data_IF_696817906467
#
_entry.id   IF_696817906467
#
_cell.length_a   1.000
_cell.length_b   1.000
_cell.length_c   1.000
_cell.angle_alpha   90.00
_cell.angle_beta   90.00
_cell.angle_gamma   90.00
#
_symmetry.space_group_name_H-M   'P 1'
#
loop_
_entity.id
_entity.type
_entity.pdbx_description
1 polymer ?
#
# COMPACT_ATOMS: atom_id res chain seq x y z
N UNK A 1 21.92 66.79 7.89
CA UNK A 1 22.14 67.00 6.23
C UNK A 1 22.08 64.93 6.22
N UNK A 2 20.99 64.81 5.31
CA UNK A 2 19.69 65.83 4.31
C UNK A 2 18.62 64.65 4.36
N UNK A 3 17.80 65.04 4.57
CA UNK A 3 15.96 64.38 4.39
C UNK A 3 15.78 64.44 2.64
N UNK A 4 14.90 63.23 2.16
CA UNK A 4 14.53 63.24 1.29
C UNK A 4 12.93 62.62 1.29
N UNK A 5 12.02 63.26 1.44
CA UNK A 5 10.72 63.97 0.95
C UNK A 5 10.04 63.09 -0.38
N UNK A 6 8.48 62.81 0.46
CA UNK A 6 7.79 62.12 0.52
C UNK A 6 7.04 62.84 -0.18
N UNK A 7 6.70 62.92 -1.75
CA UNK A 7 6.02 63.66 -2.59
C UNK A 7 4.02 62.63 -2.24
N UNK A 8 3.90 63.67 -1.72
CA UNK A 8 2.37 63.85 -1.54
C UNK A 8 1.33 64.56 -3.30
N UNK A 9 1.37 64.06 -3.92
CA UNK A 9 0.28 64.39 -4.83
C UNK A 9 -0.86 64.49 -4.43
N UNK A 10 -1.45 65.95 -4.13
CA UNK A 10 -2.74 65.75 -3.77
C UNK A 10 -3.45 66.05 -5.29
N UNK A 11 -4.66 65.74 -5.18
CA UNK A 11 -5.38 66.53 -6.37
C UNK A 11 -6.40 67.83 -5.77
N UNK A 12 -6.86 68.78 -6.57
CA UNK A 12 -7.86 69.69 -5.89
C UNK A 12 -9.08 69.11 -6.42
N UNK A 13 -9.84 69.81 -5.55
CA UNK A 13 -11.35 69.76 -5.52
C UNK A 13 -12.28 69.63 -7.18
N UNK A 14 -13.41 68.58 -6.74
CA UNK A 14 -14.55 69.17 -7.58
C UNK A 14 -15.74 68.20 -6.63
N UNK A 15 -16.36 69.16 -5.67
CA UNK A 15 -17.59 68.35 -5.39
C UNK A 15 -18.73 67.69 -6.35
N UNK A 16 -19.79 67.53 -6.04
CA UNK A 16 -20.92 66.82 -6.07
C UNK A 16 -21.18 66.19 -7.12
N UNK A 17 -21.24 64.84 -7.23
CA UNK A 17 -22.54 63.97 -7.40
C UNK A 17 -22.64 62.24 -6.76
N UNK A 18 -23.54 62.67 -5.79
CA UNK A 18 -23.94 61.34 -4.85
C UNK A 18 -24.56 59.63 -5.92
N UNK A 19 -23.19 59.49 -5.66
CA UNK A 19 -23.84 57.44 -5.79
C UNK A 19 -23.31 57.04 -4.72
N UNK A 20 -24.09 56.55 -3.40
CA UNK A 20 -23.33 55.57 -2.50
C UNK A 20 -23.20 54.26 -3.42
N UNK A 21 -21.88 54.22 -3.81
CA UNK A 21 -21.02 53.17 -4.42
C UNK A 21 -20.38 52.92 -2.71
N UNK A 22 -21.36 51.50 -2.28
CA UNK A 22 -20.94 51.01 -1.01
C UNK A 22 -19.46 50.34 -1.52
N UNK A 23 -18.15 51.08 -1.24
CA UNK A 23 -16.95 50.31 -1.06
C UNK A 23 -17.14 48.97 -0.49
N UNK A 24 -17.56 47.84 -1.16
CA UNK A 24 -17.03 47.01 -0.20
C UNK A 24 -15.69 46.54 0.00
N UNK A 25 -15.47 46.82 1.48
CA UNK A 25 -14.44 47.01 2.06
C UNK A 25 -14.49 44.99 1.99
N UNK A 26 -13.25 44.76 1.33
CA UNK A 26 -12.87 43.14 0.96
C UNK A 26 -12.57 43.25 2.28
N UNK A 27 -13.42 42.60 3.14
CA UNK A 27 -12.91 41.84 4.03
C UNK A 27 -12.11 40.42 4.11
N UNK A 28 -10.72 41.10 4.58
CA UNK A 28 -9.88 39.88 5.21
C UNK A 28 -10.49 39.28 6.56
N UNK A 29 -10.99 38.28 5.86
CA UNK A 29 -11.61 37.41 7.30
C UNK A 29 -10.50 36.04 7.47
N UNK A 30 -10.20 35.67 8.45
CA UNK A 30 -8.87 35.19 8.83
C UNK A 30 -9.56 34.08 10.08
N UNK A 31 -9.00 32.93 9.92
CA UNK A 31 -9.70 31.90 11.04
C UNK A 31 -8.90 31.98 12.28
N UNK A 32 -9.30 32.52 13.75
CA UNK A 32 -8.82 32.32 14.84
C UNK A 32 -8.74 31.23 15.42
N UNK A 33 -9.42 29.97 15.37
CA UNK A 33 -9.50 28.70 15.80
C UNK A 33 -9.74 28.91 17.43
N UNK A 34 -10.46 29.78 17.84
CA UNK A 34 -10.61 29.64 19.57
C UNK A 34 -11.80 29.01 19.68
N UNK A 35 -12.91 28.79 19.07
CA UNK A 35 -13.93 27.79 18.79
C UNK A 35 -13.93 26.59 18.24
N UNK A 36 -14.14 25.64 19.38
CA UNK A 36 -13.90 23.85 18.49
C UNK A 36 -14.43 24.26 16.43
N UNK A 37 -12.96 23.62 15.95
CA UNK A 37 -12.85 22.96 14.86
C UNK A 37 -12.53 22.35 14.29
N UNK A 38 -14.00 21.80 13.59
CA UNK A 38 -14.21 20.50 13.32
C UNK A 38 -12.90 20.37 12.25
N UNK A 39 -12.07 19.24 11.90
CA UNK A 39 -11.13 18.56 11.03
C UNK A 39 -11.70 18.74 9.50
N UNK A 40 -10.97 18.65 8.55
CA UNK A 40 -11.39 18.35 7.17
C UNK A 40 -10.93 17.35 6.60
N UNK A 41 -12.17 16.66 5.87
CA UNK A 41 -12.00 15.45 5.66
C UNK A 41 -10.53 15.29 4.33
N UNK A 42 -9.97 15.08 4.31
CA UNK A 42 -8.41 14.71 3.78
C UNK A 42 -8.38 13.74 2.93
N UNK A 43 -7.71 13.25 1.42
CA UNK A 43 -6.81 11.83 1.18
C UNK A 43 -5.96 11.26 2.24
N UNK A 44 -4.88 12.05 2.87
CA UNK A 44 -4.08 11.57 3.68
C UNK A 44 -4.67 10.91 4.52
N UNK A 45 -6.11 10.68 5.20
CA UNK A 45 -7.09 9.90 5.98
C UNK A 45 -7.39 8.22 6.05
N UNK A 46 -6.87 8.31 4.35
CA UNK A 46 -7.36 7.05 4.43
C UNK A 46 -6.70 5.25 5.45
N UNK A 47 -7.67 4.48 5.56
CA UNK A 47 -6.96 3.46 6.04
C UNK A 47 -6.14 3.27 5.60
N UNK A 48 -5.14 2.57 5.53
CA UNK A 48 -4.35 1.64 4.99
C UNK A 48 -4.65 0.05 5.08
N UNK A 49 -4.71 -0.52 4.25
CA UNK A 49 -4.09 -2.07 4.87
C UNK A 49 -2.69 -2.51 5.04
N UNK A 50 -2.59 -3.36 6.56
CA UNK A 50 -1.57 -3.51 6.68
C UNK A 50 -0.99 -5.12 5.76
N UNK A 51 0.66 -4.40 5.32
CA UNK A 51 1.03 -5.59 4.31
C UNK A 51 1.36 -7.02 5.05
N UNK A 52 1.05 -7.66 4.21
CA UNK A 52 1.16 -9.37 4.94
C UNK A 52 2.08 -10.43 4.16
N UNK A 53 3.18 -11.55 4.97
CA UNK A 53 3.78 -11.93 4.40
C UNK A 53 2.39 -12.93 2.97
N UNK A 54 3.16 -13.43 1.92
CA UNK A 54 1.91 -14.49 1.09
C UNK A 54 1.66 -15.56 1.63
N UNK A 55 0.64 -16.41 1.79
CA UNK A 55 0.08 -17.85 1.85
C UNK A 55 1.03 -19.03 1.65
N UNK A 56 1.36 -19.35 2.56
CA UNK A 56 2.86 -20.89 2.26
C UNK A 56 4.09 -20.53 2.21
N UNK A 57 4.43 -19.22 2.76
CA UNK A 57 5.38 -18.34 3.24
C UNK A 57 5.68 -17.97 4.61
N UNK A 58 6.40 -19.22 5.60
CA UNK A 58 6.08 -18.94 6.85
C UNK A 58 7.46 -18.29 6.91
N UNK A 59 7.30 -17.50 8.60
CA UNK A 59 8.83 -15.97 8.48
C UNK A 59 10.18 -16.82 8.72
N UNK A 60 10.69 -17.76 9.27
CA UNK A 60 11.45 -18.72 9.23
C UNK A 60 12.21 -18.92 7.67
N UNK A 61 11.17 -19.09 6.90
CA UNK A 61 11.76 -19.33 5.18
C UNK A 61 11.95 -17.75 4.67
N UNK A 62 11.09 -17.12 5.11
CA UNK A 62 11.40 -15.23 4.41
C UNK A 62 12.58 -14.89 5.08
N UNK A 63 12.94 -15.22 6.13
CA UNK A 63 14.35 -14.84 6.63
C UNK A 63 15.26 -15.45 5.85
N UNK A 64 15.44 -16.52 5.62
CA UNK A 64 16.15 -17.08 4.60
C UNK A 64 16.49 -16.59 3.15
N UNK A 65 15.22 -15.79 3.13
CA UNK A 65 15.36 -15.17 1.39
C UNK A 65 14.75 -16.16 0.57
N UNK A 66 14.37 -17.14 1.15
CA UNK A 66 13.37 -17.83 0.27
C UNK A 66 11.98 -17.61 -0.25
N UNK A 67 11.98 -16.92 -1.52
CA UNK A 67 10.69 -16.84 -2.32
C UNK A 67 9.77 -18.32 -2.15
N UNK A 68 8.96 -18.38 -0.86
CA UNK A 68 8.08 -19.78 -1.52
C UNK A 68 8.02 -19.90 -2.82
N UNK A 69 7.36 -21.41 -2.80
CA UNK A 69 6.79 -22.08 -4.69
C UNK A 69 6.20 -20.87 -5.20
N UNK A 70 6.35 -20.06 -5.85
CA UNK A 70 6.68 -19.19 -6.95
C UNK A 70 5.11 -20.71 -7.79
N UNK A 71 3.95 -20.01 -7.91
CA UNK A 71 2.71 -20.70 -9.11
C UNK A 71 3.16 -20.38 -10.62
N UNK A 72 4.24 -20.70 -10.24
CA UNK A 72 4.99 -20.93 -11.81
C UNK A 72 4.37 -21.97 -12.65
N UNK A 73 3.41 -21.79 -13.48
CA UNK A 73 2.32 -21.95 -13.94
C UNK A 73 3.62 -22.21 -15.63
N UNK A 74 4.16 -23.70 -15.85
CA UNK A 74 4.99 -24.06 -16.96
C UNK A 74 4.24 -25.73 -16.83
N UNK A 75 4.06 -26.24 -17.78
CA UNK A 75 3.29 -27.47 -17.94
C UNK A 75 4.69 -28.59 -18.14
N UNK A 76 3.94 -29.42 -17.04
CA UNK A 76 4.65 -30.71 -16.37
C UNK A 76 3.57 -31.50 -16.55
N UNK A 77 3.94 -32.38 -17.34
CA UNK A 77 3.43 -34.06 -18.34
C UNK A 77 2.47 -34.50 -17.10
N UNK A 78 1.42 -34.80 -17.67
CA UNK A 78 0.59 -35.86 -16.98
C UNK A 78 1.16 -37.10 -16.79
N UNK A 79 0.60 -38.03 -15.79
CA UNK A 79 0.61 -38.93 -15.39
C UNK A 79 -0.83 -39.75 -15.48
N UNK A 80 -0.96 -40.88 -16.09
CA UNK A 80 -2.11 -41.03 -16.88
C UNK A 80 -2.78 -41.76 -15.14
N UNK A 81 -4.11 -41.31 -15.06
CA UNK A 81 -5.48 -42.46 -14.64
C UNK A 81 -5.37 -43.46 -13.48
N UNK A 82 -5.86 -42.86 -12.18
CA UNK A 82 -6.62 -43.66 -11.41
C UNK A 82 -7.79 -43.29 -11.12
N UNK A 83 -9.09 -43.46 -11.33
CA UNK A 83 -10.57 -43.41 -10.03
C UNK A 83 -10.47 -42.37 -9.78
N UNK A 84 -11.47 -41.58 -10.32
CA UNK A 84 -13.33 -41.36 -9.94
C UNK A 84 -13.41 -40.51 -8.18
N UNK A 85 -13.44 -39.69 -8.14
CA UNK A 85 -14.71 -39.15 -7.07
C UNK A 85 -15.14 -37.97 -7.77
N UNK A 86 -16.17 -37.49 -8.07
CA UNK A 86 -16.96 -37.13 -8.47
C UNK A 86 -16.80 -34.93 -7.12
N UNK A 87 -16.46 -34.80 -7.19
CA UNK A 87 -16.35 -33.42 -6.04
C UNK A 87 -16.75 -32.38 -7.39
N UNK A 88 -17.46 -31.58 -7.31
CA UNK A 88 -18.48 -30.33 -7.51
C UNK A 88 -17.77 -29.41 -7.34
N UNK A 89 -17.40 -28.64 -8.25
CA UNK A 89 -16.53 -27.33 -8.31
C UNK A 89 -17.35 -25.98 -7.31
N UNK A 90 -16.76 -26.00 -5.97
CA UNK A 90 -17.34 -25.12 -5.12
C UNK A 90 -17.74 -23.52 -5.62
N UNK A 91 -19.33 -23.41 -5.77
CA UNK A 91 -19.81 -22.14 -6.30
C UNK A 91 -19.16 -21.41 -5.35
N UNK A 92 -18.51 -20.59 -5.83
CA UNK A 92 -18.32 -18.93 -5.19
C UNK A 92 -19.29 -18.38 -4.43
N UNK A 93 -19.41 -18.54 -3.48
CA UNK A 93 -20.48 -17.93 -2.66
C UNK A 93 -20.01 -16.47 -1.82
N UNK A 94 -20.95 -15.24 -2.72
CA UNK A 94 -20.23 -13.90 -2.29
C UNK A 94 -20.88 -13.29 -0.60
N UNK A 95 -20.54 -14.26 0.21
CA UNK A 95 -21.09 -14.40 1.55
C UNK A 95 -19.97 -13.51 2.38
N UNK A 96 -19.19 -13.06 2.17
CA UNK A 96 -17.96 -12.14 2.70
C UNK A 96 -17.85 -10.73 2.08
N UNK A 97 -18.75 -10.43 1.98
CA UNK A 97 -18.83 -8.76 1.39
C UNK A 97 -19.02 -7.92 2.77
N UNK A 98 -19.31 -8.10 3.60
CA UNK A 98 -20.45 -7.52 4.93
C UNK A 98 -19.01 -7.74 6.24
N UNK A 99 -17.57 -8.04 6.27
CA UNK A 99 -16.67 -7.19 6.74
C UNK A 99 -15.91 -6.04 6.56
N UNK A 100 -16.96 -4.83 6.41
CA UNK A 100 -16.40 -3.63 6.73
C UNK A 100 -17.14 -3.43 8.05
N UNK A 101 -15.86 -2.89 8.78
CA UNK A 101 -16.80 -2.37 10.60
C UNK A 101 -17.41 -1.41 10.24
N UNK A 102 -18.25 -1.30 10.38
CA UNK A 102 -19.40 -0.07 10.68
C UNK A 102 -20.06 -0.68 12.21
N UNK A 103 -19.57 0.51 12.93
CA UNK A 103 -20.66 0.51 14.29
C UNK A 103 -21.73 0.61 14.12
N UNK A 104 -22.17 -0.15 14.83
CA UNK A 104 -23.61 -0.60 14.93
C UNK A 104 -24.32 -0.21 16.60
N UNK A 105 -24.25 0.89 16.98
CA UNK A 105 -25.10 1.18 18.05
C UNK A 105 -26.55 0.32 18.67
N UNK A 106 -26.03 -0.82 19.47
CA UNK A 106 -26.82 -1.28 20.54
C UNK A 106 -28.35 -1.15 20.27
N UNK A 107 -29.36 -2.45 20.30
CA UNK A 107 -29.91 -2.60 20.86
C UNK A 107 -30.43 -3.71 20.79
N UNK A 108 -31.07 -5.47 21.43
CA UNK A 108 -31.36 -6.54 21.56
C UNK A 108 -30.53 -7.57 21.99
N UNK A 109 -30.76 -7.81 22.95
CA UNK A 109 -30.44 -9.15 23.68
C UNK A 109 -31.52 -10.07 23.51
N UNK A 110 -30.89 -10.74 22.65
CA UNK A 110 -31.51 -12.06 22.32
C UNK A 110 -30.89 -12.85 22.33
N UNK A 111 -30.46 -14.52 23.19
CA UNK A 111 -29.95 -15.31 22.92
C UNK A 111 -29.82 -16.17 21.09
N UNK A 112 -29.41 -15.89 20.50
CA UNK A 112 -29.28 -16.73 19.49
C UNK A 112 -28.01 -17.63 19.43
N UNK A 113 -28.41 -18.79 19.24
CA UNK A 113 -27.82 -20.29 19.08
C UNK A 113 -26.34 -20.11 18.25
N UNK A 114 -25.41 -20.52 18.40
CA UNK A 114 -24.20 -20.52 18.36
C UNK A 114 -24.38 -21.42 16.75
N UNK A 115 -24.55 -20.69 15.10
CA UNK A 115 -24.17 -21.24 14.03
C UNK A 115 -23.42 -21.17 13.87
N UNK A 116 -22.90 -22.54 12.99
CA UNK A 116 -21.48 -22.53 12.29
C UNK A 116 -20.77 -21.78 11.49
N UNK A 117 -19.72 -20.93 11.88
CA UNK A 117 -18.63 -19.59 10.85
C UNK A 117 -19.06 -18.59 12.06
N UNK A 118 -19.38 -18.18 13.32
CA UNK A 118 -19.08 -17.47 14.30
C UNK A 118 -18.11 -17.55 14.99
N UNK A 119 -16.92 -16.75 14.59
CA UNK A 119 -15.57 -16.57 15.59
C UNK A 119 -15.67 -17.06 16.47
N UNK A 120 -15.19 -17.98 17.63
CA UNK A 120 -14.44 -18.62 18.83
C UNK A 120 -15.38 -17.39 19.87
N UNK A 121 -16.50 -17.26 20.79
CA UNK A 121 -16.71 -16.31 21.63
C UNK A 121 -15.36 -16.23 22.46
N UNK A 122 -14.83 -14.84 22.23
CA UNK A 122 -13.55 -14.38 23.14
C UNK A 122 -14.10 -14.39 24.41
N UNK A 123 -12.92 -14.61 25.67
CA UNK A 123 -13.50 -14.20 26.93
C UNK A 123 -13.73 -12.83 26.88
N UNK A 124 -14.57 -12.17 27.49
CA UNK A 124 -14.29 -10.47 27.86
C UNK A 124 -13.51 -9.98 28.64
N UNK A 125 -12.68 -9.06 28.60
CA UNK A 125 -11.57 -8.54 28.74
C UNK A 125 -11.56 -7.14 28.59
N UNK A 126 -11.60 -6.39 29.26
CA UNK A 126 -11.90 -4.74 29.17
C UNK A 126 -10.52 -3.96 28.58
N UNK A 127 -10.70 -4.44 27.16
CA UNK A 127 -9.85 -3.88 26.59
C UNK A 127 -9.54 -2.37 26.08
N UNK A 128 -10.08 -1.79 26.38
CA UNK A 128 -10.47 -0.33 26.51
C UNK A 128 -9.00 0.44 27.42
N UNK A 129 -9.67 -0.01 29.10
CA UNK A 129 -8.52 0.37 29.91
C UNK A 129 -7.32 -0.50 29.87
N UNK A 130 -7.28 -1.71 29.17
CA UNK A 130 -5.85 -2.31 29.06
C UNK A 130 -4.79 -1.39 27.99
N UNK A 131 -5.92 -0.63 26.63
CA UNK A 131 -5.43 0.02 25.97
C UNK A 131 -4.78 1.27 26.64
N UNK A 132 -5.31 1.73 27.27
CA UNK A 132 -4.46 3.02 28.27
C UNK A 132 -3.42 2.56 29.12
N UNK A 133 -3.66 1.14 29.66
CA UNK A 133 -2.20 0.91 29.84
C UNK A 133 -0.94 0.81 29.46
N UNK A 134 -1.61 0.23 28.22
CA UNK A 134 -0.41 -0.22 26.91
C UNK A 134 0.05 1.43 26.43
N UNK A 135 -0.60 2.03 26.47
CA UNK A 135 -0.12 3.17 25.93
C UNK A 135 0.53 4.21 27.17
N UNK A 136 -0.20 3.84 28.00
CA UNK A 136 1.18 4.62 29.12
C UNK A 136 2.36 3.50 29.30
N UNK A 137 2.39 2.60 29.35
CA UNK A 137 4.03 2.15 29.28
C UNK A 137 4.57 2.53 28.18
N UNK A 138 4.17 2.56 26.42
CA UNK A 138 4.55 3.51 25.75
C UNK A 138 5.60 4.29 26.10
N UNK A 139 4.73 5.33 26.63
CA UNK A 139 5.34 6.86 27.43
C UNK A 139 5.66 6.57 28.22
N UNK A 140 5.89 5.94 29.06
CA UNK A 140 6.79 5.96 30.17
C UNK A 140 8.41 5.19 29.53
N UNK A 141 7.95 4.21 28.60
CA UNK A 141 9.64 3.80 27.43
C UNK A 141 10.38 4.94 26.84
N UNK A 142 9.20 5.59 26.17
CA UNK A 142 9.93 7.05 25.47
C UNK A 142 10.33 7.69 26.56
N UNK A 143 9.77 8.07 27.51
CA UNK A 143 10.01 9.11 29.17
C UNK A 143 11.31 8.80 29.08
N UNK A 144 11.69 7.37 29.07
CA UNK A 144 12.99 6.54 29.83
C UNK A 144 13.30 6.09 31.28
N UNK A 145 11.37 5.74 31.40
CA UNK A 145 11.29 5.10 32.72
C UNK A 145 10.49 3.72 32.44
N UNK A 146 12.06 2.90 32.27
CA UNK A 146 12.04 1.45 31.37
C UNK A 146 11.37 0.49 32.66
N UNK A 147 11.81 0.71 33.95
CA UNK A 147 11.39 -0.47 34.94
C UNK A 147 9.18 -0.13 35.54
N UNK A 148 8.95 0.68 35.01
CA UNK A 148 7.15 1.34 35.58
C UNK A 148 7.14 0.61 33.89
N UNK A 149 7.52 0.94 32.76
CA UNK A 149 6.87 0.37 31.38
C UNK A 149 6.86 -1.13 31.60
N UNK A 150 7.91 -1.74 32.07
CA UNK A 150 7.87 -3.20 31.65
C UNK A 150 6.99 -3.20 33.04
N UNK A 151 6.61 -3.12 33.56
CA UNK A 151 5.14 -3.61 35.08
C UNK A 151 4.23 -3.17 34.05
N UNK A 152 3.62 -1.83 33.36
CA UNK A 152 2.49 -1.91 32.58
C UNK A 152 2.67 -2.80 31.32
N UNK A 153 3.58 -3.33 30.87
CA UNK A 153 3.33 -4.00 29.65
C UNK A 153 3.36 -5.73 30.30
N UNK A 154 3.66 -5.71 31.86
CA UNK A 154 3.69 -7.67 31.56
C UNK A 154 2.46 -7.32 32.56
N UNK A 155 1.35 -6.85 33.10
CA UNK A 155 0.15 -6.59 33.07
C UNK A 155 -0.81 -6.58 31.59
N UNK A 156 -0.21 -5.75 31.10
CA UNK A 156 -0.98 -5.75 29.61
C UNK A 156 -0.91 -7.11 29.40
N UNK A 157 0.02 -7.59 28.94
CA UNK A 157 0.73 -8.99 28.06
C UNK A 157 -0.15 -9.86 28.65
N UNK A 158 -0.28 -10.56 29.99
CA UNK A 158 -1.47 -11.03 30.84
C UNK A 158 -2.63 -10.86 30.53
N UNK A 159 -3.09 -9.88 30.11
CA UNK A 159 -4.45 -9.44 29.76
C UNK A 159 -4.91 -9.61 28.15
N UNK A 160 -4.24 -9.69 27.31
CA UNK A 160 -4.04 -10.00 25.82
C UNK A 160 -3.97 -11.33 25.92
N UNK A 161 -2.74 -12.34 26.32
CA UNK A 161 -2.91 -13.62 26.69
C UNK A 161 -4.27 -14.04 26.72
N UNK A 162 -5.15 -13.55 27.84
CA UNK A 162 -6.43 -14.05 28.15
C UNK A 162 -7.63 -14.20 27.19
N UNK A 163 -7.23 -12.52 26.39
CA UNK A 163 -8.29 -11.48 25.33
C UNK A 163 -8.00 -12.55 24.06
N UNK A 164 -7.08 -13.10 23.57
CA UNK A 164 -6.75 -13.36 22.24
C UNK A 164 -5.94 -14.49 21.75
N UNK A 165 -6.12 -15.53 21.22
CA UNK A 165 -5.68 -16.24 20.62
C UNK A 165 -4.14 -16.55 20.60
N UNK A 166 -3.59 -17.98 20.74
CA UNK A 166 -2.04 -17.94 21.30
C UNK A 166 -1.43 -17.57 20.32
N UNK A 167 -1.38 -17.50 18.80
CA UNK A 167 -0.61 -16.81 17.89
C UNK A 167 -1.32 -15.37 17.65
N UNK A 168 -2.04 -14.76 17.65
CA UNK A 168 -2.37 -14.21 17.65
C UNK A 168 -1.32 -12.61 17.36
N UNK A 169 -1.68 -11.53 15.94
CA UNK A 169 -0.86 -10.55 15.96
C UNK A 169 -0.20 -9.56 17.26
N UNK A 170 -1.40 -9.11 18.12
CA UNK A 170 -1.94 -8.52 18.74
C UNK A 170 -1.30 -9.03 20.31
N UNK A 171 -1.22 -10.06 20.66
CA UNK A 171 -0.39 -10.86 21.42
C UNK A 171 1.34 -10.73 21.48
N UNK A 172 1.92 -11.48 20.27
CA UNK A 172 2.56 -11.07 19.51
C UNK A 172 3.41 -9.41 19.79
N UNK A 173 2.52 -8.55 19.21
CA UNK A 173 3.00 -7.40 19.72
C UNK A 173 3.30 -6.85 20.46
N UNK A 174 2.61 -6.82 21.71
CA UNK A 174 2.67 -6.85 23.51
C UNK A 174 3.55 -7.67 23.71
N UNK A 175 4.27 -8.79 23.45
CA UNK A 175 5.12 -9.42 24.16
C UNK A 175 6.54 -8.86 23.58
N UNK A 176 6.61 -8.49 22.16
CA UNK A 176 7.34 -7.65 21.59
C UNK A 176 8.31 -6.22 22.35
N UNK A 177 7.44 -5.86 22.75
CA UNK A 177 7.23 -4.22 23.15
C UNK A 177 7.72 -5.04 24.71
N UNK A 178 7.13 -5.80 25.58
CA UNK A 178 7.58 -6.02 26.98
C UNK A 178 8.99 -6.87 26.43
N UNK A 179 9.45 -7.35 25.60
CA UNK A 179 11.25 -7.83 25.34
C UNK A 179 11.95 -6.42 25.37
N UNK A 180 11.81 -5.76 24.49
CA UNK A 180 12.29 -4.07 24.35
C UNK A 180 12.41 -3.24 26.05
N UNK A 181 11.23 -3.65 26.78
CA UNK A 181 11.16 -3.08 28.38
C UNK A 181 12.15 -4.11 29.26
N UNK A 182 12.64 -5.11 28.83
CA UNK A 182 13.29 -6.11 29.55
C UNK A 182 14.94 -5.73 29.03
N UNK A 183 15.07 -5.73 27.66
CA UNK A 183 16.41 -4.92 27.06
C UNK A 183 16.44 -3.77 27.67
N UNK A 184 16.04 -2.97 27.78
CA UNK A 184 16.46 -1.39 28.27
C UNK A 184 16.24 -1.87 30.28
N UNK A 185 15.71 -2.75 30.64
CA UNK A 185 15.67 -3.18 31.82
C UNK A 185 17.62 -3.59 32.70
N UNK A 186 18.10 -4.14 31.66
CA UNK A 186 19.55 -5.06 31.50
C UNK A 186 18.98 -6.78 31.66
N UNK A 187 17.73 -6.88 31.73
CA UNK A 187 17.28 -8.15 31.49
C UNK A 187 17.67 -9.06 30.68
N UNK A 188 18.48 -9.25 29.94
CA UNK A 188 19.19 -9.19 28.26
C UNK A 188 18.36 -11.06 28.14
N UNK A 189 18.88 -11.99 28.61
CA UNK A 189 18.20 -13.13 28.48
C UNK A 189 16.95 -13.75 28.60
N UNK A 190 15.96 -12.69 29.41
CA UNK A 190 14.03 -12.51 29.32
C UNK A 190 13.93 -11.80 28.13
N UNK A 191 14.64 -10.89 27.73
CA UNK A 191 14.28 -10.10 26.01
C UNK A 191 14.74 -10.76 24.96
N UNK A 192 15.64 -11.56 25.20
CA UNK A 192 16.03 -12.62 24.13
C UNK A 192 15.02 -13.93 23.78
N UNK A 193 15.01 -14.11 25.00
CA UNK A 193 13.42 -15.72 25.19
C UNK A 193 12.50 -15.36 24.58
N UNK A 194 11.69 -14.14 24.91
CA UNK A 194 10.98 -13.28 24.34
C UNK A 194 10.57 -12.65 22.50
N UNK A 195 11.86 -12.81 22.33
CA UNK A 195 11.91 -12.66 20.62
C UNK A 195 11.94 -13.48 20.20
N UNK A 196 12.63 -14.52 20.49
CA UNK A 196 12.45 -15.69 19.84
C UNK A 196 10.89 -16.78 19.93
N UNK A 197 10.41 -16.50 21.28
CA UNK A 197 9.16 -16.71 21.02
C UNK A 197 8.37 -16.02 20.42
N UNK A 198 8.23 -14.57 19.96
CA UNK A 198 7.37 -13.98 19.35
C UNK A 198 7.48 -14.42 18.11
N UNK A 199 8.94 -14.79 17.12
CA UNK A 199 9.27 -15.25 16.12
C UNK A 199 8.40 -16.52 15.78
N UNK A 200 8.84 -17.04 16.94
CA UNK A 200 7.68 -18.75 16.79
C UNK A 200 6.42 -18.57 16.31
N UNK A 201 5.82 -17.66 17.03
CA UNK A 201 4.42 -17.21 17.04
C UNK A 201 4.38 -16.93 15.79
N UNK A 202 4.81 -15.84 15.03
CA UNK A 202 4.70 -15.47 13.36
C UNK A 202 5.36 -16.77 12.47
N UNK A 203 5.80 -17.77 12.51
CA UNK A 203 5.70 -18.81 12.10
C UNK A 203 4.97 -19.90 12.01
N UNK A 204 4.29 -19.66 13.13
CA UNK A 204 2.61 -20.42 13.04
C UNK A 204 1.62 -19.77 12.28
N UNK A 205 1.93 -18.88 12.38
CA UNK A 205 0.97 -17.30 12.28
C UNK A 205 1.07 -17.51 10.29
N UNK A 206 -0.36 -18.17 9.55
CA UNK A 206 -0.36 -18.50 8.04
C UNK A 206 -0.26 -17.16 7.35
N UNK A 207 -0.04 -15.90 7.92
CA UNK A 207 0.01 -14.11 7.10
C UNK A 207 0.90 -13.28 7.89
N UNK A 208 1.81 -13.67 9.04
CA UNK A 208 1.74 -12.40 9.49
C UNK A 208 2.18 -11.15 9.14
N UNK A 209 1.61 -10.21 9.43
CA UNK A 209 2.17 -8.62 8.70
C UNK A 209 3.45 -8.64 9.31
N UNK A 210 3.76 -7.68 7.97
CA UNK A 210 5.48 -7.45 7.82
C UNK A 210 6.30 -7.11 8.73
N UNK A 211 5.41 -5.40 9.15
CA UNK A 211 6.02 -4.39 10.07
C UNK A 211 6.67 -5.27 11.36
N UNK A 212 5.16 -6.22 11.95
CA UNK A 212 5.75 -6.95 12.84
C UNK A 212 6.89 -7.91 12.81
N UNK A 213 7.01 -8.29 12.38
CA UNK A 213 8.47 -9.22 11.49
C UNK A 213 9.73 -8.71 11.85
N UNK A 214 9.25 -7.39 10.90
CA UNK A 214 10.83 -6.78 11.09
C UNK A 214 10.62 -5.62 12.10
N UNK A 215 9.31 -5.67 13.08
CA UNK A 215 10.00 -5.02 14.35
C UNK A 215 10.60 -5.70 15.23
N UNK A 216 10.49 -7.60 14.92
CA UNK A 216 11.01 -8.52 15.82
C UNK A 216 12.38 -9.09 15.70
N UNK A 217 12.42 -8.75 14.64
CA UNK A 217 13.92 -9.05 13.68
C UNK A 217 14.92 -7.41 14.55
N UNK A 218 14.31 -6.73 14.70
CA UNK A 218 15.01 -5.50 14.88
C UNK A 218 15.30 -5.40 16.69
N UNK A 219 14.06 -5.67 17.00
CA UNK A 219 14.30 -5.67 18.64
C UNK A 219 15.56 -7.04 18.97
N UNK A 220 15.20 -8.07 18.28
CA UNK A 220 16.48 -9.48 18.52
C UNK A 220 17.90 -8.70 18.64
N UNK A 221 17.90 -7.98 17.11
CA UNK A 221 19.21 -7.53 16.69
C UNK A 221 20.20 -6.33 17.87
N UNK A 222 19.02 -5.87 18.40
CA UNK A 222 19.12 -4.84 19.36
C UNK A 222 19.43 -5.51 21.09
N UNK A 223 19.29 -6.91 21.22
CA UNK A 223 19.18 -7.48 21.79
C UNK A 223 20.51 -8.01 21.90
N UNK A 224 20.99 -9.31 20.65
CA UNK A 224 22.08 -9.44 20.67
C UNK A 224 23.36 -8.69 20.45
N UNK A 225 23.08 -7.43 20.02
CA UNK A 225 24.27 -6.23 20.32
C UNK A 225 24.48 -5.79 21.74
N UNK A 226 23.48 -5.65 22.22
CA UNK A 226 23.21 -5.59 23.97
C UNK A 226 24.36 -6.76 25.02
N UNK A 227 23.98 -7.70 23.90
CA UNK A 227 24.58 -9.39 24.68
C UNK A 227 26.27 -9.10 23.91
N UNK A 228 26.64 -8.37 23.10
CA UNK A 228 27.76 -8.91 22.51
C UNK A 228 28.13 -9.63 21.36
N UNK A 229 26.63 -10.27 20.68
CA UNK A 229 26.65 -11.62 19.87
C UNK A 229 27.47 -11.20 18.52
N UNK A 230 28.30 -11.75 17.63
CA UNK A 230 29.38 -11.30 16.73
C UNK A 230 28.32 -11.52 15.68
N UNK A 231 26.62 -11.92 15.59
CA UNK A 231 25.63 -12.23 14.17
C UNK A 231 24.88 -11.03 14.27
N UNK A 232 25.03 -9.95 15.48
CA UNK A 232 23.57 -9.10 15.49
C UNK A 232 23.83 -8.21 13.92
N UNK A 233 24.87 -8.31 13.09
CA UNK A 233 24.79 -7.45 11.75
C UNK A 233 24.17 -8.25 10.94
N UNK A 234 24.27 -9.61 10.96
CA UNK A 234 23.17 -10.66 10.26
C UNK A 234 21.96 -10.56 10.19
N UNK A 235 21.51 -10.03 11.74
CA UNK A 235 20.28 -9.89 12.16
C UNK A 235 19.33 -9.29 11.54
N UNK A 236 20.11 -7.98 11.26
CA UNK A 236 19.66 -6.40 10.63
C UNK A 236 19.25 -7.01 9.04
N UNK A 237 20.49 -7.21 8.49
CA UNK A 237 20.47 -7.64 7.27
C UNK A 237 19.21 -8.73 6.60
N UNK A 238 19.12 -9.68 7.61
CA UNK A 238 17.73 -10.44 7.60
C UNK A 238 16.99 -9.89 7.54
N UNK A 239 16.48 -8.61 8.42
CA UNK A 239 15.21 -7.59 8.22
C UNK A 239 14.81 -7.35 7.13
N UNK A 240 16.29 -6.73 6.44
CA UNK A 240 16.14 -5.86 5.43
C UNK A 240 16.08 -6.50 3.86
N UNK A 241 16.29 -8.33 3.74
CA UNK A 241 16.08 -8.72 3.09
C UNK A 241 14.73 -9.37 2.45
N UNK A 242 13.63 -9.48 3.90
CA UNK A 242 12.75 -9.56 3.97
C UNK A 242 11.42 -8.41 3.33
N UNK A 243 12.26 -6.99 3.84
CA UNK A 243 11.64 -5.65 3.31
C UNK A 243 11.66 -5.67 1.73
N UNK A 244 13.16 -5.89 1.33
CA UNK A 244 13.62 -5.76 -0.22
C UNK A 244 12.79 -7.33 -0.65
N UNK A 245 12.36 -8.52 -0.27
CA UNK A 245 11.56 -9.03 -1.23
C UNK A 245 9.67 -8.92 -1.10
N UNK A 246 9.17 -8.53 -0.05
CA UNK A 246 7.43 -8.77 0.42
C UNK A 246 7.05 -7.70 0.25
N UNK A 247 8.17 -6.73 0.60
CA UNK A 247 7.52 -5.04 0.66
C UNK A 247 7.18 -4.48 -0.65
N UNK A 248 5.98 -3.67 -0.03
CA UNK A 248 5.40 -3.15 -1.76
C UNK A 248 5.99 -1.31 -0.97
N UNK A 249 6.76 -0.75 -1.79
CA UNK A 249 7.54 0.76 -1.25
C UNK A 249 6.70 1.64 -1.84
N UNK A 250 5.78 1.30 -2.85
CA UNK A 250 4.83 2.32 -3.61
C UNK A 250 3.45 2.66 -3.21
N UNK A 251 2.62 1.37 -2.54
CA UNK A 251 1.58 1.36 -1.84
C UNK A 251 1.27 2.30 -1.15
N UNK A 252 2.55 3.26 0.08
CA UNK A 252 1.75 3.70 1.16
C UNK A 252 1.79 5.05 0.43
N UNK A 253 1.81 5.78 -0.83
CA UNK A 253 1.56 6.75 -1.37
C UNK A 253 1.23 6.84 -3.00
N UNK A 254 0.12 5.54 -2.80
CA UNK A 254 -0.55 5.91 -3.76
C UNK A 254 -1.68 6.53 -4.23
N UNK A 255 -2.25 7.12 -3.05
CA UNK A 255 -3.32 8.29 -2.89
C UNK A 255 -2.54 9.94 -2.64
N UNK A 256 -1.58 9.36 -2.34
CA UNK A 256 -0.71 11.05 -1.50
C UNK A 256 -0.05 11.80 -3.16
N UNK A 257 0.02 10.75 -3.84
CA UNK A 257 1.42 11.33 -4.83
C UNK A 257 0.61 12.29 -6.07
N UNK A 258 -1.20 12.22 -6.22
CA UNK A 258 -1.27 13.13 -6.60
C UNK A 258 -1.92 14.46 -6.46
N UNK A 259 -2.16 14.55 -5.23
CA UNK A 259 -2.52 15.54 -4.15
C UNK A 259 -2.06 17.17 -4.27
N UNK A 260 -1.12 17.24 -4.88
CA UNK A 260 -0.42 18.19 -5.22
C UNK A 260 -0.92 19.36 -6.74
N UNK A 261 -1.79 18.35 -7.42
CA UNK A 261 -2.26 18.81 -8.38
C UNK A 261 -4.04 19.52 -8.01
N UNK A 262 -4.12 19.21 -6.68
CA UNK A 262 -5.80 19.68 -6.12
C UNK A 262 -5.03 21.31 -5.93
N UNK A 263 -4.11 22.30 -5.82
CA UNK A 263 -3.85 23.18 -5.81
C UNK A 263 -4.24 23.99 -6.98
N UNK A 264 -5.39 25.17 -6.85
CA UNK A 264 -5.67 25.83 -7.93
C UNK A 264 -5.19 27.39 -7.78
N UNK A 265 -4.44 27.99 -6.76
CA UNK A 265 -4.09 28.99 -6.83
C UNK A 265 -2.66 28.45 -6.51
N UNK A 266 -1.46 30.03 -7.26
CA UNK A 266 -0.58 30.09 -6.87
C UNK A 266 -0.09 31.31 -6.18
N UNK A 267 -0.60 32.20 -5.96
CA UNK A 267 -0.52 33.77 -4.66
C UNK A 267 -0.46 33.56 -3.82
N UNK A 268 -1.85 32.84 -3.09
CA UNK A 268 -2.05 32.38 -1.76
C UNK A 268 -2.61 31.22 -1.73
N UNK A 269 -2.10 30.42 -0.62
CA UNK A 269 -2.75 28.87 -0.49
C UNK A 269 -1.92 27.80 -1.51
N UNK A 270 -0.51 28.09 -1.98
CA UNK A 270 0.46 27.82 -2.82
C UNK A 270 1.22 26.59 -2.09
N UNK A 271 0.99 26.06 -1.11
CA UNK A 271 1.21 25.23 -0.02
C UNK A 271 0.60 23.53 -0.66
N UNK A 272 -0.48 23.67 -1.11
CA UNK A 272 -1.36 23.00 -1.69
C UNK A 272 -1.00 22.18 -3.00
N UNK A 273 -0.16 22.88 -3.50
CA UNK A 273 0.72 22.25 -5.11
C UNK A 273 2.21 21.61 -4.31
N UNK A 274 2.39 21.62 -2.81
CA UNK A 274 3.52 21.60 -2.38
C UNK A 274 3.60 20.71 -0.98
N UNK A 275 2.19 20.00 -1.14
CA UNK A 275 2.05 18.72 -0.09
C UNK A 275 2.90 17.67 -0.10
N UNK A 276 3.83 17.74 1.14
CA UNK A 276 4.72 16.11 1.35
C UNK A 276 3.87 16.04 2.16
N UNK A 277 4.33 14.54 2.29
CA UNK A 277 3.58 13.04 3.71
C UNK A 277 5.34 12.67 3.10
N UNK A 278 6.05 12.31 4.51
CA UNK A 278 7.21 12.02 4.85
C UNK A 278 6.70 10.36 5.00
N UNK A 279 8.04 9.56 4.23
CA UNK A 279 7.72 8.14 4.25
C UNK A 279 7.81 7.32 5.52
N UNK A 280 8.23 8.16 6.45
CA UNK A 280 8.59 7.68 7.72
C UNK A 280 7.27 7.69 8.68
N UNK A 281 6.24 8.74 8.43
CA UNK A 281 5.38 8.87 8.98
C UNK A 281 4.28 7.55 8.56
N UNK A 282 3.81 7.72 7.10
CA UNK A 282 3.02 6.88 6.07
C UNK A 282 3.95 5.45 6.10
N UNK A 283 5.16 4.76 6.22
CA UNK A 283 5.43 3.36 6.35
C UNK A 283 6.32 3.53 7.72
N UNK A 284 5.80 2.35 8.42
CA UNK A 284 6.23 2.36 9.50
C UNK A 284 7.61 1.30 9.26
N UNK A 285 7.27 -0.31 8.07
CA UNK A 285 8.18 -0.88 7.87
C UNK A 285 9.62 -0.24 6.84
N UNK A 286 9.44 0.54 6.47
CA UNK A 286 10.39 1.56 5.97
C UNK A 286 11.40 2.35 6.94
N UNK A 287 10.60 2.74 7.95
CA UNK A 287 11.03 3.10 8.82
C UNK A 287 12.26 2.61 9.77
N UNK A 288 11.28 1.26 9.87
CA UNK A 288 12.18 -0.07 11.08
C UNK A 288 13.47 -0.22 10.12
N UNK A 289 13.61 -0.96 8.61
CA UNK A 289 14.02 -1.24 7.94
C UNK A 289 15.16 0.11 7.65
N UNK A 290 15.28 1.36 7.67
CA UNK A 290 15.94 1.92 8.04
C UNK A 290 16.84 2.02 9.44
N UNK A 291 16.07 1.82 10.32
CA UNK A 291 16.77 1.88 11.44
C UNK A 291 17.78 0.51 11.93
N UNK A 292 17.22 -0.79 11.03
CA UNK A 292 17.72 -2.04 11.36
C UNK A 292 19.01 -1.75 10.94
N UNK A 293 19.17 -1.09 9.18
CA UNK A 293 20.42 -0.15 8.61
C UNK A 293 21.95 0.73 9.45
N UNK A 294 20.58 1.53 9.92
CA UNK A 294 21.86 2.18 10.70
C UNK A 294 22.27 1.56 11.79
N UNK A 295 21.86 0.87 12.50
CA UNK A 295 22.69 -0.22 13.89
C UNK A 295 23.10 -1.09 12.94
N UNK A 296 23.32 -1.39 12.04
CA UNK A 296 24.16 -2.25 11.17
C UNK A 296 25.29 -1.37 10.75
N UNK A 297 25.27 -0.42 10.04
CA UNK A 297 26.18 0.97 10.17
C UNK A 297 27.29 0.81 11.00
N UNK A 298 26.94 1.14 12.27
CA UNK A 298 26.86 1.45 13.41
C UNK A 298 27.81 0.26 14.06
N UNK A 299 27.31 -0.90 14.07
CA UNK A 299 28.17 -2.53 14.62
C UNK A 299 29.11 -2.34 13.93
N UNK A 300 29.03 -2.65 12.48
CA UNK A 300 30.25 -2.51 11.71
C UNK A 300 31.18 -1.96 11.56
N UNK A 301 31.14 -0.48 11.96
CA UNK A 301 31.96 0.87 12.27
C UNK A 301 32.60 -0.17 13.39
N UNK A 302 32.14 -0.24 14.56
CA UNK A 302 32.83 -0.54 15.60
C UNK A 302 34.18 -1.72 15.72
N UNK A 303 33.79 -2.89 14.34
CA UNK A 303 34.48 -3.81 14.34
C UNK A 303 35.54 -3.48 13.24
N UNK A 304 35.53 -2.57 12.47
CA UNK A 304 36.52 -1.76 11.43
C UNK A 304 36.40 -2.92 10.08
N UNK A 305 34.49 -3.40 9.79
CA UNK A 305 34.66 -3.98 8.77
C UNK A 305 34.10 -3.14 7.54
N UNK A 306 34.82 -2.77 7.13
CA UNK A 306 34.34 -1.43 6.08
C UNK A 306 33.66 -2.12 5.11
N UNK A 307 33.81 -3.35 4.60
CA UNK A 307 33.19 -4.11 3.82
C UNK A 307 31.24 -4.24 3.72
N UNK A 308 31.23 -4.17 5.06
CA UNK A 308 29.91 -4.63 5.42
C UNK A 308 29.14 -3.38 5.82
N UNK A 309 30.54 -1.85 6.06
CA UNK A 309 29.75 -0.40 6.28
C UNK A 309 29.13 -0.32 4.50
N UNK A 310 29.95 0.01 3.66
CA UNK A 310 29.58 0.01 2.29
C UNK A 310 28.56 -0.56 1.99
N UNK A 311 28.24 -1.97 2.21
CA UNK A 311 27.03 -2.97 1.60
C UNK A 311 25.53 -2.52 2.31
N UNK A 312 25.74 -2.03 3.64
CA UNK A 312 24.82 -1.58 4.43
C UNK A 312 24.00 0.02 4.05
N UNK A 313 25.58 0.62 4.13
CA UNK A 313 24.76 2.36 3.45
C UNK A 313 24.56 2.21 1.86
N UNK A 314 24.98 1.48 0.85
CA UNK A 314 24.04 1.29 -0.42
C UNK A 314 22.95 0.49 -0.18
N UNK A 315 22.47 -0.25 0.62
CA UNK A 315 21.50 -0.94 0.54
C UNK A 315 20.04 0.43 0.94
N UNK A 316 20.83 1.00 2.08
CA UNK A 316 20.29 2.39 2.95
C UNK A 316 19.51 3.41 1.45
N UNK A 317 21.11 3.43 0.94
CA UNK A 317 20.30 4.07 -0.04
C UNK A 317 19.35 3.97 -1.30
N UNK A 318 19.73 2.66 -1.60
CA UNK A 318 18.83 1.99 -2.38
C UNK A 318 17.35 2.38 -2.05
N UNK A 319 17.11 2.05 -0.85
CA UNK A 319 15.71 1.37 -0.34
C UNK A 319 15.48 3.04 -0.05
N UNK A 320 15.98 3.98 0.14
CA UNK A 320 15.63 5.46 -0.01
C UNK A 320 15.12 5.57 -1.23
N UNK A 321 16.12 5.88 -2.30
CA UNK A 321 15.67 6.04 -3.30
C UNK A 321 14.68 5.05 -4.41
N UNK A 322 14.24 3.67 -4.24
CA UNK A 322 12.95 3.18 -4.11
C UNK A 322 11.90 3.97 -3.51
N UNK A 323 12.49 4.45 -2.34
CA UNK A 323 10.69 5.21 -2.06
C UNK A 323 10.49 6.77 -2.45
N UNK A 324 11.46 7.47 -2.81
CA UNK A 324 11.78 8.70 -2.99
C UNK A 324 10.81 8.46 -4.82
N UNK A 325 11.35 7.93 -5.63
CA UNK A 325 11.24 7.42 -6.88
C UNK A 325 9.27 7.13 -7.08
N UNK A 326 8.94 6.40 -6.18
CA UNK A 326 7.92 5.98 -6.22
C UNK A 326 6.71 7.24 -5.78
N UNK A 327 7.43 8.13 -4.58
CA UNK A 327 6.87 9.56 -4.30
C UNK A 327 6.75 10.50 -5.66
N UNK A 328 7.94 10.59 -6.65
CA UNK A 328 7.77 11.03 -7.91
C UNK A 328 6.64 11.54 -8.71
N UNK A 329 6.42 12.54 -9.05
CA UNK A 329 5.38 12.89 -10.27
C UNK A 329 5.61 14.13 -11.09
N UNK A 330 5.43 14.55 -11.98
CA UNK A 330 5.25 15.79 -12.85
C UNK A 330 4.33 16.57 -12.43
N UNK A 331 4.55 18.50 -12.35
CA UNK A 331 4.26 18.99 -12.11
C UNK A 331 2.88 19.37 -13.31
N UNK A 332 1.75 19.47 -12.24
CA UNK A 332 0.32 19.71 -13.69
C UNK A 332 0.52 21.15 -13.71
N UNK A 333 -0.49 21.48 -13.68
CA UNK A 333 -1.13 23.34 -14.07
C UNK A 333 -0.26 24.09 -12.75
N UNK A 334 1.00 25.30 -13.10
CA UNK A 334 1.37 26.13 -11.96
C UNK A 334 0.54 26.98 -11.35
N UNK A 335 0.08 27.70 -12.88
CA UNK A 335 -0.51 29.24 -12.23
C UNK A 335 -1.69 29.17 -11.59
N UNK A 336 -2.06 29.84 -11.26
CA UNK A 336 -4.16 29.63 -10.67
C UNK A 336 -4.80 29.64 -11.87
N UNK A 337 -5.91 28.57 -11.48
CA UNK A 337 -7.08 28.03 -12.66
C UNK A 337 -8.04 28.45 -11.63
N UNK A 338 -8.86 29.12 -12.63
CA UNK A 338 -10.65 29.75 -11.69
C UNK A 338 -11.34 28.72 -11.93
N UNK A 339 -12.33 28.03 -11.31
CA UNK A 339 -13.02 27.32 -11.63
C UNK A 339 -12.83 25.25 -11.29
N UNK A 340 -13.72 24.85 -12.90
CA UNK A 340 -12.54 23.21 -12.86
C UNK A 340 -13.18 22.56 -11.22
N UNK A 341 -13.85 22.61 -10.91
CA UNK A 341 -13.49 21.87 -9.13
C UNK A 341 -14.13 20.35 -9.33
N UNK A 342 -14.94 19.73 -10.71
CA UNK A 342 -14.92 18.90 -10.69
C UNK A 342 -13.70 17.91 -11.35
N UNK A 343 -12.86 18.35 -11.60
CA UNK A 343 -11.59 17.75 -11.85
C UNK A 343 -10.88 17.17 -10.96
N UNK A 344 -11.19 17.51 -9.40
CA UNK A 344 -10.75 16.63 -8.50
C UNK A 344 -11.33 14.70 -8.84
N UNK A 345 -11.87 14.78 -9.33
CA UNK A 345 -12.71 13.11 -9.49
C UNK A 345 -11.56 12.61 -10.32
N UNK A 346 -10.97 13.32 -11.36
CA UNK A 346 -9.66 12.54 -12.20
C UNK A 346 -8.57 12.80 -11.66
N UNK A 347 -8.29 13.64 -10.50
CA UNK A 347 -7.19 13.47 -9.85
C UNK A 347 -6.76 12.40 -8.13
N UNK A 348 -7.95 12.32 -7.53
CA UNK A 348 -8.09 11.43 -6.99
C UNK A 348 -8.79 10.32 -7.00
N UNK A 349 -7.83 8.92 -7.64
CA UNK A 349 -8.16 7.80 -8.70
C UNK A 349 -6.84 7.18 -8.15
N UNK A 350 -7.62 5.45 -8.44
CA UNK A 350 -6.11 4.22 -7.93
C UNK A 350 -5.07 5.01 -8.99
N UNK A 351 -4.58 6.20 -8.98
CA UNK A 351 -3.42 6.05 -10.02
C UNK A 351 -2.45 4.71 -9.67
N UNK A 352 -2.05 4.49 -10.94
CA UNK A 352 -0.82 3.08 -10.96
C UNK A 352 0.33 3.93 -10.39
N UNK A 353 1.01 3.58 -9.03
CA UNK A 353 2.60 3.84 -8.68
C UNK A 353 3.25 3.51 -9.91
N UNK A 354 4.53 3.77 -9.63
CA UNK A 354 5.93 3.59 -10.34
C UNK A 354 6.31 2.28 -10.75
N UNK A 355 6.18 1.91 -9.37
CA UNK A 355 6.17 0.63 -8.60
C UNK A 355 5.26 -0.41 -9.77
N UNK A 356 3.80 -0.27 -9.79
CA UNK A 356 3.26 -0.91 -9.91
C UNK A 356 2.64 -1.31 -11.47
N UNK A 357 3.07 -0.02 -12.09
CA UNK A 357 3.48 0.28 -13.49
C UNK A 357 4.19 -0.90 -14.37
N UNK A 358 5.70 -0.74 -13.72
CA UNK A 358 6.93 -1.19 -14.06
C UNK A 358 6.41 -3.13 -13.92
N UNK A 359 5.88 -3.74 -12.77
CA UNK A 359 5.70 -4.81 -12.29
C UNK A 359 4.76 -5.30 -13.14
N UNK A 360 3.91 -4.85 -13.52
CA UNK A 360 2.27 -4.92 -14.26
C UNK A 360 2.24 -4.68 -15.65
N UNK A 361 3.51 -3.88 -16.30
CA UNK A 361 3.55 -3.67 -17.59
C UNK A 361 3.01 -4.81 -18.38
N UNK A 362 1.98 -4.30 -19.42
CA UNK A 362 1.03 -5.06 -20.39
C UNK A 362 1.87 -6.40 -21.25
N UNK A 363 3.49 -5.95 -21.21
CA UNK A 363 4.28 -6.53 -22.05
C UNK A 363 5.02 -7.81 -21.56
N UNK A 364 5.14 -7.68 -19.92
CA UNK A 364 5.78 -8.66 -19.31
C UNK A 364 4.59 -9.39 -18.50
N UNK A 365 3.57 -8.70 -17.70
CA UNK A 365 2.38 -9.39 -17.41
C UNK A 365 1.28 -9.05 -18.22
N UNK A 366 1.02 -9.95 -19.31
CA UNK A 366 0.33 -9.89 -20.57
C UNK A 366 -1.40 -10.33 -19.97
N UNK A 367 -2.12 -9.12 -20.56
CA UNK A 367 -3.66 -9.49 -20.59
C UNK A 367 -4.28 -10.79 -21.16
N UNK A 368 -4.66 -11.38 -20.08
CA UNK A 368 -5.05 -12.74 -21.02
C UNK A 368 -6.64 -12.47 -21.51
N UNK A 369 -5.88 -12.60 -22.80
CA UNK A 369 -7.30 -12.00 -24.01
C UNK A 369 -8.03 -13.66 -25.02
N UNK A 370 -9.18 -14.23 -24.12
CA UNK A 370 -10.08 -15.19 -24.13
C UNK A 370 -10.95 -14.94 -25.25
N UNK A 371 -10.62 -15.07 -26.84
CA UNK A 371 -11.00 -15.76 -28.00
C UNK A 371 -12.94 -15.66 -27.48
N UNK A 372 -13.10 -16.36 -27.11
CA UNK A 372 -14.43 -16.84 -27.19
C UNK A 372 -15.50 -16.12 -26.55
N UNK A 373 -14.93 -15.02 -25.99
CA UNK A 373 -15.97 -13.67 -25.55
C UNK A 373 -15.55 -12.38 -26.90
N UNK A 374 -14.60 -12.66 -28.11
CA UNK A 374 -14.60 -11.46 -29.09
C UNK A 374 -14.59 -12.32 -30.77
N UNK A 375 -15.26 -10.99 -31.34
CA UNK A 375 -15.49 -11.08 -32.15
C UNK A 375 -14.59 -11.40 -33.70
N UNK A 376 -13.29 -11.25 -33.32
CA UNK A 376 -11.44 -10.60 -33.82
C UNK A 376 -10.73 -11.77 -33.25
N UNK A 377 -10.35 -12.72 -34.14
CA UNK A 377 -9.49 -13.49 -33.82
C UNK A 377 -8.08 -13.52 -35.02
N UNK A 378 -6.62 -13.83 -34.07
CA UNK A 378 -5.87 -13.86 -35.43
C UNK A 378 -5.82 -15.02 -36.41
N UNK A 379 -5.15 -14.98 -37.52
CA UNK A 379 -5.01 -15.96 -38.55
C UNK A 379 -4.57 -17.04 -38.25
N UNK A 380 -5.50 -18.22 -38.53
CA UNK A 380 -5.51 -19.37 -37.84
C UNK A 380 -5.85 -20.30 -36.61
N UNK A 381 -6.71 -18.76 -36.10
CA UNK A 381 -7.35 -18.97 -34.81
C UNK A 381 -8.79 -18.48 -35.28
N UNK A 382 -9.22 -18.69 -36.47
CA UNK A 382 -10.60 -18.12 -36.85
C UNK A 382 -11.70 -19.00 -36.35
N UNK A 383 -11.64 -20.00 -36.17
CA UNK A 383 -13.11 -21.20 -34.90
C UNK A 383 -13.06 -20.66 -33.75
N UNK A 384 -11.71 -20.11 -33.16
CA UNK A 384 -12.07 -19.79 -31.67
C UNK A 384 -12.82 -18.54 -31.18
N UNK A 385 -13.22 -17.56 -31.86
CA UNK A 385 -14.38 -16.52 -31.83
C UNK A 385 -15.61 -17.07 -31.40
N UNK A 386 -16.28 -16.19 -30.85
CA UNK A 386 -17.50 -16.33 -29.67
C UNK A 386 -18.02 -16.60 -31.04
N UNK A 387 -18.98 -17.90 -30.68
CA UNK A 387 -19.58 -18.83 -31.37
C UNK A 387 -21.16 -18.15 -32.17
N UNK A 388 -21.83 -18.31 -32.64
CA UNK A 388 -23.13 -18.11 -33.68
C UNK A 388 -23.85 -18.80 -34.45
N UNK A 389 -25.15 -19.07 -33.94
CA UNK A 389 -25.62 -19.88 -35.12
C UNK A 389 -26.17 -19.45 -36.32
N UNK A 390 -26.01 -20.23 -37.44
CA UNK A 390 -26.52 -19.56 -38.91
C UNK A 390 -25.39 -18.75 -39.21
N UNK A 391 -24.31 -18.92 -38.75
CA UNK A 391 -23.08 -17.50 -39.28
C UNK A 391 -23.02 -18.12 -40.96
N UNK A 392 -23.28 -16.72 -41.21
CA UNK A 392 -23.30 -16.59 -42.79
C UNK A 392 -21.97 -15.74 -43.16
N UNK A 393 -20.46 -15.56 -43.59
CA UNK A 393 -20.03 -14.55 -44.48
C UNK A 393 -20.79 -13.97 -45.45
N UNK A 394 -20.88 -12.74 -45.74
CA UNK A 394 -21.78 -11.88 -46.46
C UNK A 394 -20.32 -11.58 -47.69
N UNK A 395 -19.58 -10.47 -46.79
CA UNK A 395 -18.55 -9.76 -47.92
C UNK A 395 -17.54 -9.23 -46.75
N UNK A 396 -16.31 -8.43 -46.63
CA UNK A 396 -15.70 -7.79 -46.21
C UNK A 396 -16.04 -6.56 -45.82
N UNK A 397 -17.60 -6.24 -46.19
CA UNK A 397 -18.58 -4.72 -45.89
C UNK A 397 -18.14 -3.24 -46.52
N UNK A 398 -17.68 -3.86 -47.64
CA UNK A 398 -16.86 -2.67 -48.41
C UNK A 398 -17.77 -1.54 -48.84
N UNK A 399 -17.62 -0.39 -47.91
CA UNK A 399 -18.78 1.09 -48.10
C UNK A 399 -18.78 1.18 -49.82
N UNK A 400 -18.10 1.33 -50.88
CA UNK A 400 -18.45 1.28 -52.00
C UNK A 400 -19.58 0.38 -52.81
N UNK A 401 -19.97 -0.76 -51.92
CA UNK A 401 -20.64 -1.57 -52.99
C UNK A 401 -22.20 -1.19 -52.59
N UNK A 402 -22.60 -0.14 -51.92
CA UNK A 402 -23.64 0.99 -52.08
C UNK A 402 -23.88 1.43 -53.35
N UNK A 403 -22.72 1.91 -54.05
CA UNK A 403 -22.85 3.07 -54.97
C UNK A 403 -23.22 2.65 -56.49
N UNK A 404 -22.90 2.72 -57.52
CA UNK A 404 -22.81 1.85 -58.78
C UNK A 404 -21.92 0.99 -59.06
N UNK A 405 -22.86 0.60 -60.18
CA UNK A 405 -22.71 -0.63 -60.71
C UNK A 405 -21.12 -1.03 -61.37
N UNK A 406 -20.40 0.14 -62.10
CA UNK A 406 -18.98 0.30 -61.92
C UNK A 406 -18.57 0.25 -60.78
N UNK A 407 -18.77 0.73 -59.70
CA UNK A 407 -18.17 0.37 -58.16
C UNK A 407 -18.10 -0.98 -57.86
N UNK A 408 -19.05 -2.15 -57.95
CA UNK A 408 -19.30 -2.93 -57.93
C UNK A 408 -18.78 -3.86 -59.00
N UNK A 409 -18.15 -3.62 -59.95
CA UNK A 409 -17.67 -4.41 -60.79
C UNK A 409 -15.81 -3.81 -60.70
N UNK A 410 -15.49 -3.25 -59.46
CA UNK A 410 -14.37 -3.07 -59.83
C UNK A 410 -13.66 -3.68 -58.26
N UNK A 411 -14.89 -4.08 -57.09
CA UNK A 411 -14.69 -4.98 -56.24
C UNK A 411 -14.77 -6.65 -55.73
N UNK A 412 -15.29 -7.10 -57.24
CA UNK A 412 -16.18 -8.16 -58.03
C UNK A 412 -14.72 -9.29 -57.23
N UNK A 413 -13.49 -9.27 -57.25
CA UNK A 413 -12.59 -10.30 -56.72
C UNK A 413 -11.98 -10.09 -55.58
N UNK A 414 -12.35 -9.11 -54.97
CA UNK A 414 -11.75 -8.89 -53.24
C UNK A 414 -11.94 -9.58 -52.41
N UNK A 415 -13.26 -10.14 -52.37
CA UNK A 415 -13.80 -11.17 -51.16
C UNK A 415 -12.89 -12.53 -51.44
N UNK A 416 -12.61 -13.14 -53.12
CA UNK A 416 -11.81 -14.28 -53.46
C UNK A 416 -10.37 -14.15 -52.86
N UNK A 417 -9.83 -12.65 -53.49
CA UNK A 417 -8.98 -12.79 -52.79
C UNK A 417 -8.26 -12.84 -51.08
N UNK A 418 -9.21 -12.47 -50.57
CA UNK A 418 -8.97 -12.25 -49.09
C UNK A 418 -9.70 -13.81 -48.65
N UNK A 419 -10.25 -13.91 -49.21
CA UNK A 419 -10.55 -15.69 -48.52
C UNK A 419 -9.48 -16.26 -48.76
N UNK A 420 -8.42 -16.29 -49.97
CA UNK A 420 -7.37 -17.07 -50.46
C UNK A 420 -6.51 -16.55 -49.15
N UNK A 421 -6.12 -15.09 -49.01
CA UNK A 421 -5.31 -14.74 -47.86
C UNK A 421 -5.17 -15.75 -46.81
N UNK A 422 -6.87 -15.68 -46.31
CA UNK A 422 -6.95 -16.03 -44.78
C UNK A 422 -7.02 -17.70 -44.58
N UNK A 423 -7.15 -18.42 -46.18
CA UNK A 423 -6.51 -20.08 -46.43
C UNK A 423 -5.68 -20.40 -46.52
N UNK A 424 -4.79 -19.75 -46.65
CA UNK A 424 -2.83 -20.23 -46.54
C UNK A 424 -2.74 -20.26 -45.54
N UNK A 425 -2.30 -21.36 -45.06
CA UNK A 425 -1.24 -22.10 -43.98
C UNK A 425 -0.32 -21.25 -43.63
N UNK A 426 0.04 -20.35 -44.27
CA UNK A 426 1.47 -20.11 -44.28
C UNK A 426 2.19 -19.49 -42.78
N UNK A 427 1.82 -20.06 -41.60
CA UNK A 427 2.46 -19.92 -40.64
C UNK A 427 2.28 -21.24 -39.95
N UNK A 428 2.41 -21.91 -40.36
CA UNK A 428 3.00 -23.26 -40.00
C UNK A 428 3.74 -23.50 -40.08
N UNK A 429 5.05 -22.96 -39.35
CA UNK A 429 6.47 -22.66 -39.69
C UNK A 429 7.20 -22.77 -38.48
#
# INVERSE_FOLDING_TARGET
>A
MRAAAATAVRPASAAAAASSAVLCQARFITRLYTSYYKGELFPNQLVRPLERLPRGVSAAAARKGLRGPTAAAGPAAAPAAAASSTAVPDSVTWEDVDSTDLVHTNEQSHAVAAGAGLAPKRPYVPLGEVAKLELRGDYLTEGGLHQEALENYGVVTKAYELAYPKDHPQVAGVRLKLAGAFRRTGRLASSKANCEAVLEMLDRTPQPPLELLVEALFELGLTSDAMGDAATGAVYEEAVTVVDTFHNAGQSHKMLRLLPRLGRRFNLNAEEKFLYFSPFDYDRVFALADQCLERAETFYRTRDDRAGVMRVLQQRKELIDKKFFNMRDFAGRIHTMRGHWKRRAQTLTNAPTPDELLRYSPTIHQVHRDFKYELNAPIGREREVQQGVNRTVQDMGNPYRRADARSRRVLRDAEKNFAQYVRTDAFEA
#
